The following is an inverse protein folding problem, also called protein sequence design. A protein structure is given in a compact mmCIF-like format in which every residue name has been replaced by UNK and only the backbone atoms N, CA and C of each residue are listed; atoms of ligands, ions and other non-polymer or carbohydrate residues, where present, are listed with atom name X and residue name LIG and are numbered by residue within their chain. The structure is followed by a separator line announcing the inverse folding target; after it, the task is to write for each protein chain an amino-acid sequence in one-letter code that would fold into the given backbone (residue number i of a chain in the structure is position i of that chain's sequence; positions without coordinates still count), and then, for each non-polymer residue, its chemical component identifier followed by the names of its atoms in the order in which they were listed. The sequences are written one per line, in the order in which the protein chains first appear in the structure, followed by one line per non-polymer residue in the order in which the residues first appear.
data_IF_445532580989
#
_entry.id   IF_445532580989
#
_cell.length_a   1.000
_cell.length_b   1.000
_cell.length_c   1.000
_cell.angle_alpha   90.00
_cell.angle_beta   90.00
_cell.angle_gamma   90.00
#
_symmetry.space_group_name_H-M   'P 1'
#
loop_
_entity.id
_entity.type
_entity.pdbx_description
1 polymer ?
#
# COMPACT_ATOMS: atom_id res chain seq x y z
N UNK A 1 -63.08 17.20 11.38
CA UNK A 1 -62.30 17.85 10.79
C UNK A 1 -60.66 17.89 11.10
N UNK A 2 -59.76 16.15 10.91
CA UNK A 2 -58.67 15.50 11.45
C UNK A 2 -57.44 15.90 10.66
N UNK A 3 -56.60 16.96 10.50
CA UNK A 3 -55.45 17.81 10.04
C UNK A 3 -54.27 15.69 10.06
N UNK A 4 -54.03 15.54 9.26
CA UNK A 4 -53.22 14.46 8.79
C UNK A 4 -51.97 15.29 8.55
N UNK A 5 -51.10 15.13 9.06
CA UNK A 5 -49.52 15.47 9.45
C UNK A 5 -48.80 14.58 8.43
N UNK A 6 -48.67 14.61 7.50
CA UNK A 6 -47.59 13.91 6.32
C UNK A 6 -46.06 14.15 6.89
N UNK A 7 -45.29 13.55 7.94
CA UNK A 7 -44.40 13.58 7.83
C UNK A 7 -43.15 13.11 6.78
N UNK A 8 -42.27 14.06 6.11
CA UNK A 8 -41.71 13.43 5.14
C UNK A 8 -40.76 13.26 6.28
N UNK A 9 -40.12 12.08 6.37
CA UNK A 9 -38.80 11.79 6.19
C UNK A 9 -37.73 11.32 5.34
N UNK A 10 -37.06 13.02 4.99
CA UNK A 10 -35.88 12.70 4.34
C UNK A 10 -34.64 12.26 4.90
N UNK A 11 -34.62 10.75 5.17
CA UNK A 11 -33.20 9.95 4.81
C UNK A 11 -32.11 10.41 3.96
N UNK A 12 -31.74 11.62 4.14
CA UNK A 12 -30.74 12.09 3.98
C UNK A 12 -29.57 10.79 4.40
N UNK A 13 -29.44 9.67 4.03
CA UNK A 13 -28.19 8.89 4.22
C UNK A 13 -26.51 9.56 4.12
N UNK A 14 -26.36 10.58 4.81
CA UNK A 14 -25.18 10.71 4.96
C UNK A 14 -24.24 9.45 5.29
N UNK A 15 -24.15 9.01 4.26
CA UNK A 15 -22.98 7.74 3.85
C UNK A 15 -21.43 8.31 3.06
N UNK A 16 -20.80 8.91 4.42
CA UNK A 16 -19.42 9.60 4.18
C UNK A 16 -18.88 9.05 5.12
N UNK A 17 -18.57 7.53 5.74
CA UNK A 17 -17.99 7.21 6.21
C UNK A 17 -16.47 7.21 5.20
N UNK A 18 -15.79 8.48 4.85
CA UNK A 18 -14.81 8.08 4.60
C UNK A 18 -13.48 7.49 4.57
N UNK A 19 -13.14 6.04 4.44
CA UNK A 19 -12.83 4.77 5.20
C UNK A 19 -11.38 5.40 4.00
N UNK A 20 -10.33 5.62 5.30
CA UNK A 20 -9.14 5.65 4.71
C UNK A 20 -8.59 4.69 4.10
N UNK A 21 -8.53 4.75 3.21
CA UNK A 21 -7.62 3.39 2.64
C UNK A 21 -5.89 3.65 2.70
N UNK A 22 -4.94 3.09 3.38
CA UNK A 22 -3.76 2.56 3.43
C UNK A 22 -3.04 2.13 2.38
N UNK A 23 -2.21 2.61 1.60
CA UNK A 23 -1.43 1.93 0.73
C UNK A 23 -0.22 1.84 0.84
N UNK A 24 0.66 0.66 0.84
CA UNK A 24 2.27 1.13 1.36
C UNK A 24 2.98 0.40 0.20
N UNK A 25 4.05 0.78 -0.31
CA UNK A 25 5.05 0.49 -1.65
C UNK A 25 6.15 0.88 -1.16
N UNK A 26 7.27 0.03 -1.62
CA UNK A 26 8.40 -0.09 -1.19
C UNK A 26 9.79 0.05 -2.89
N UNK A 27 9.92 1.59 -2.40
CA UNK A 27 10.84 2.31 -3.28
C UNK A 27 12.44 2.44 -2.65
N UNK A 28 13.03 1.69 -3.71
CA UNK A 28 14.62 1.51 -3.78
C UNK A 28 15.16 1.41 -4.90
N UNK A 29 16.22 2.52 -5.11
CA UNK A 29 17.26 3.00 -6.25
C UNK A 29 16.68 3.59 -7.10
N UNK A 30 15.64 4.31 -7.08
CA UNK A 30 14.70 5.16 -8.17
C UNK A 30 15.77 6.32 -8.38
N UNK A 31 16.67 6.47 -8.44
CA UNK A 31 17.50 7.75 -8.50
C UNK A 31 18.28 7.11 -9.83
N UNK A 32 18.34 7.66 -10.85
CA UNK A 32 18.93 7.20 -12.07
C UNK A 32 18.53 6.33 -12.63
N UNK A 33 16.73 5.49 -12.20
CA UNK A 33 16.71 4.58 -12.64
C UNK A 33 15.47 4.37 -13.90
N UNK A 34 15.25 5.06 -15.16
CA UNK A 34 14.36 5.53 -15.85
C UNK A 34 13.05 4.71 -15.85
N UNK A 35 13.30 3.18 -15.90
CA UNK A 35 12.53 2.11 -16.07
C UNK A 35 11.70 2.27 -14.48
N UNK A 36 11.99 2.03 -13.24
CA UNK A 36 11.61 2.49 -12.16
C UNK A 36 11.07 3.15 -11.85
N UNK A 37 11.48 4.16 -12.08
CA UNK A 37 10.63 5.62 -12.19
C UNK A 37 9.39 5.66 -13.46
N UNK A 38 9.91 5.20 -14.38
CA UNK A 38 8.46 4.98 -15.44
C UNK A 38 7.29 4.26 -15.02
N UNK A 39 7.80 3.38 -14.21
CA UNK A 39 7.02 2.16 -13.48
C UNK A 39 6.27 2.80 -12.15
N UNK A 40 6.69 2.97 -11.26
CA UNK A 40 6.29 4.23 -10.39
C UNK A 40 5.27 4.91 -10.65
N UNK A 41 5.77 6.40 -12.30
CA UNK A 41 5.09 6.96 -12.56
C UNK A 41 3.64 6.60 -13.35
N UNK A 42 3.98 5.14 -13.75
CA UNK A 42 2.18 4.52 -14.01
C UNK A 42 1.45 3.95 -13.30
N UNK A 43 2.41 3.33 -12.00
CA UNK A 43 1.27 2.88 -11.19
C UNK A 43 0.25 3.99 -10.25
N UNK A 44 1.44 4.98 -9.54
CA UNK A 44 0.20 6.52 -8.63
C UNK A 44 -0.19 6.74 -9.95
N UNK A 45 0.23 7.35 -11.10
CA UNK A 45 -0.81 7.83 -11.97
C UNK A 45 -2.33 7.11 -12.53
N UNK A 46 -1.85 5.71 -12.62
CA UNK A 46 -3.46 5.10 -12.77
C UNK A 46 -4.19 4.89 -11.60
N UNK A 47 -3.27 4.66 -10.60
CA UNK A 47 -4.33 4.68 -9.11
C UNK A 47 -5.11 5.59 -9.15
N UNK A 48 -4.28 6.62 -9.13
CA UNK A 48 -5.29 8.08 -8.77
C UNK A 48 -6.01 8.24 -9.99
N UNK A 49 -6.11 8.15 -11.07
CA UNK A 49 -7.22 7.98 -12.14
C UNK A 49 -7.93 7.35 -11.94
N UNK A 50 -7.93 6.04 -11.64
CA UNK A 50 -9.29 5.42 -10.99
C UNK A 50 -10.00 4.95 -10.22
N UNK A 51 -9.04 5.56 -9.02
CA UNK A 51 -9.70 5.67 -7.33
C UNK A 51 -10.57 6.78 -7.37
N UNK A 52 -11.79 6.03 -6.85
CA UNK A 52 -13.42 6.49 -6.44
C UNK A 52 -12.91 7.39 -5.35
N UNK A 53 -11.61 7.18 -4.43
CA UNK A 53 -11.40 7.35 -3.03
C UNK A 53 -10.96 8.54 -2.53
N UNK A 54 -11.70 9.88 -1.83
CA UNK A 54 -10.73 10.71 -1.90
C UNK A 54 -9.76 10.82 -0.77
N UNK A 55 -9.77 9.78 0.39
CA UNK A 55 -8.76 9.60 1.28
C UNK A 55 -7.82 8.44 1.26
N UNK A 56 -7.02 8.40 0.44
CA UNK A 56 -5.70 7.26 0.25
C UNK A 56 -4.85 8.23 0.96
N UNK A 57 -4.36 7.67 2.15
CA UNK A 57 -3.02 7.70 2.65
C UNK A 57 -1.82 6.36 2.20
N UNK A 58 -1.00 7.45 1.55
CA UNK A 58 0.23 6.72 1.32
C UNK A 58 1.20 6.59 2.72
N UNK A 59 2.37 4.97 2.48
CA UNK A 59 2.92 4.74 3.43
C UNK A 59 4.11 4.44 1.97
N UNK A 60 5.28 4.84 2.65
CA UNK A 60 6.82 4.78 1.58
C UNK A 60 8.00 4.25 2.76
N UNK A 61 8.00 3.17 2.35
CA UNK A 61 9.09 2.44 2.27
C UNK A 61 10.75 2.31 1.70
N UNK A 62 11.70 2.98 2.33
CA UNK A 62 12.84 3.10 0.86
C UNK A 62 14.04 3.97 1.47
N UNK A 63 14.96 3.91 0.37
CA UNK A 63 15.77 4.80 0.46
C UNK A 63 15.83 6.43 0.48
N UNK A 64 16.77 7.13 0.84
CA UNK A 64 16.03 8.55 0.96
C UNK A 64 16.02 9.05 -0.97
N UNK A 65 16.86 8.86 -1.52
CA UNK A 65 16.37 9.21 -3.12
C UNK A 65 15.74 9.22 -3.53
N UNK A 66 14.74 7.91 -3.29
CA UNK A 66 13.88 7.34 -4.21
C UNK A 66 12.93 7.75 -2.81
N UNK A 67 12.75 8.54 -1.72
CA UNK A 67 10.96 9.11 -0.84
C UNK A 67 11.18 10.24 -1.47
N UNK A 68 12.81 10.96 -1.80
CA UNK A 68 12.59 12.09 -2.72
C UNK A 68 12.46 12.13 -3.81
N UNK A 69 11.92 11.15 -4.82
CA UNK A 69 11.82 11.04 -5.92
C UNK A 69 10.19 11.05 -6.32
N UNK A 70 9.78 9.87 -4.98
CA UNK A 70 8.25 9.75 -4.68
C UNK A 70 7.44 11.24 -4.43
N UNK A 71 8.36 12.03 -3.39
CA UNK A 71 7.63 13.16 -3.32
C UNK A 71 7.31 14.52 -4.33
N UNK A 72 8.37 14.12 -5.29
CA UNK A 72 8.56 14.71 -6.44
C UNK A 72 7.28 14.42 -7.39
N UNK A 73 7.08 13.16 -7.88
CA UNK A 73 5.93 12.89 -8.21
C UNK A 73 4.40 13.23 -7.66
N UNK A 74 4.53 12.68 -6.45
CA UNK A 74 3.31 13.39 -5.92
C UNK A 74 2.82 14.55 -5.81
N UNK A 75 3.91 15.53 -5.54
CA UNK A 75 3.71 16.89 -5.70
C UNK A 75 2.98 17.54 -7.01
N UNK A 76 3.44 16.96 -7.90
CA UNK A 76 3.72 16.98 -9.31
C UNK A 76 1.72 16.61 -10.02
N UNK A 77 1.49 15.65 -9.20
CA UNK A 77 0.06 14.99 -9.45
C UNK A 77 -0.74 15.64 -8.62
N UNK A 78 -0.29 16.88 -7.43
CA UNK A 78 -1.51 17.69 -6.66
C UNK A 78 -2.08 16.17 -5.66
N UNK A 79 -1.38 15.49 -5.41
CA UNK A 79 -1.32 14.75 -3.98
C UNK A 79 -1.04 15.48 -2.31
N UNK A 80 -2.19 15.90 -1.53
CA UNK A 80 -1.58 16.95 -1.05
C UNK A 80 -1.50 16.70 0.71
N UNK A 81 -1.93 14.66 0.94
CA UNK A 81 -1.95 14.05 2.22
C UNK A 81 -0.73 14.24 2.36
N UNK A 82 -0.56 13.92 3.92
CA UNK A 82 1.01 13.72 4.14
C UNK A 82 1.24 12.22 3.58
N UNK A 83 2.83 12.07 3.61
CA UNK A 83 2.98 10.60 3.19
C UNK A 83 3.71 10.30 4.37
N UNK A 84 3.72 8.83 4.96
CA UNK A 84 4.44 8.35 5.91
C UNK A 84 5.63 7.15 4.94
N UNK A 85 6.89 8.16 5.51
CA UNK A 85 7.79 7.74 4.84
C UNK A 85 8.73 7.02 6.09
N UNK A 86 9.23 5.93 5.69
CA UNK A 86 10.17 4.75 6.67
C UNK A 86 11.51 4.57 5.83
N UNK A 87 12.56 5.14 6.73
CA UNK A 87 13.96 4.62 5.49
C UNK A 87 14.07 3.01 6.03
N UNK A 88 14.32 2.80 4.68
CA UNK A 88 14.70 1.01 4.63
C UNK A 88 15.97 0.67 5.86
N UNK A 89 16.74 1.14 6.04
CA UNK A 89 18.11 1.17 6.95
C UNK A 89 17.67 1.15 8.58
N UNK A 90 16.72 1.73 8.62
CA UNK A 90 16.49 2.03 10.17
C UNK A 90 15.93 0.76 10.43
N UNK A 91 14.37 0.40 9.35
CA UNK A 91 13.90 -0.95 9.42
C UNK A 91 14.54 -2.40 9.38
N UNK A 92 15.59 -2.33 8.90
CA UNK A 92 16.67 -3.00 8.84
C UNK A 92 17.38 -3.20 10.06
N UNK A 93 17.64 -2.22 10.64
CA UNK A 93 18.48 -2.64 11.76
C UNK A 93 17.82 -2.90 13.05
N UNK A 94 16.26 -2.05 13.31
CA UNK A 94 15.29 -2.70 14.43
C UNK A 94 14.47 -4.31 14.05
N UNK A 95 14.50 -4.39 12.91
CA UNK A 95 14.22 -5.84 12.75
C UNK A 95 14.85 -7.01 12.69
N UNK A 96 16.17 -6.59 12.61
CA UNK A 96 17.77 -7.60 11.88
C UNK A 96 17.20 -9.30 12.47
N UNK A 97 16.63 -9.17 13.85
CA UNK A 97 16.44 -10.40 14.64
C UNK A 97 15.77 -11.30 13.57
N UNK A 98 14.24 -11.11 13.39
CA UNK A 98 13.39 -11.24 13.07
C UNK A 98 13.93 -11.72 10.97
N UNK A 99 14.55 -10.26 10.37
CA UNK A 99 14.64 -10.64 9.03
C UNK A 99 15.97 -11.44 8.59
N UNK A 100 17.03 -11.40 9.24
CA UNK A 100 18.31 -12.46 8.95
C UNK A 100 18.07 -13.63 8.60
N UNK A 101 17.27 -14.70 9.72
CA UNK A 101 16.83 -16.07 9.40
C UNK A 101 15.82 -16.55 8.06
N UNK A 102 15.32 -15.03 7.86
CA UNK A 102 14.56 -15.31 6.74
C UNK A 102 15.25 -15.21 5.58
N UNK A 103 16.27 -14.19 5.48
CA UNK A 103 17.08 -13.84 4.08
C UNK A 103 18.03 -15.16 4.40
N UNK A 104 18.30 -15.50 5.43
CA UNK A 104 19.63 -16.73 5.13
C UNK A 104 18.54 -18.04 4.73
N UNK A 105 17.40 -18.24 4.93
CA UNK A 105 16.41 -19.41 4.20
C UNK A 105 16.26 -19.06 2.74
N UNK A 106 16.07 -18.02 2.16
CA UNK A 106 15.17 -17.79 1.14
C UNK A 106 16.08 -16.67 -0.32
N UNK A 107 17.51 -16.68 0.67
CA UNK A 107 17.97 -15.63 -0.42
C UNK A 107 18.80 -17.00 -1.66
N UNK A 108 18.81 -18.21 -0.83
CA UNK A 108 19.36 -19.56 -1.41
C UNK A 108 20.54 -19.06 -2.23
N UNK A 109 21.73 -18.08 -2.19
CA UNK A 109 22.49 -17.67 -2.29
C UNK A 109 22.71 -16.55 -3.53
N UNK A 110 21.59 -16.31 -3.85
CA UNK A 110 21.37 -14.98 -4.80
C UNK A 110 21.44 -13.99 -4.30
N UNK A 111 22.19 -13.28 -4.57
CA UNK A 111 22.72 -11.78 -3.96
C UNK A 111 21.45 -10.42 -4.19
N UNK A 112 20.83 -10.88 -5.12
CA UNK A 112 19.46 -9.73 -5.36
C UNK A 112 18.34 -10.23 -3.82
N UNK A 113 18.31 -11.75 -3.70
CA UNK A 113 17.11 -11.83 -2.79
C UNK A 113 17.77 -11.63 -1.24
N UNK A 114 19.02 -10.96 -1.15
CA UNK A 114 19.57 -10.60 0.09
C UNK A 114 18.76 -8.90 0.82
N UNK A 115 18.44 -8.38 -0.31
CA UNK A 115 17.92 -7.25 0.52
C UNK A 115 16.70 -7.38 1.58
N UNK A 116 16.80 -6.96 2.47
CA UNK A 116 16.18 -6.93 3.27
C UNK A 116 14.44 -6.22 3.05
N UNK A 117 14.18 -5.23 2.33
CA UNK A 117 13.04 -4.79 1.87
C UNK A 117 12.20 -6.45 1.52
N UNK A 118 12.74 -7.14 0.83
CA UNK A 118 11.87 -8.37 -0.07
C UNK A 118 11.16 -8.71 1.72
N UNK A 119 11.64 -8.72 2.50
CA UNK A 119 11.12 -9.46 4.36
C UNK A 119 10.36 -8.73 5.15
N UNK A 120 9.84 -7.28 4.57
CA UNK A 120 9.20 -6.43 5.75
C UNK A 120 7.97 -6.82 5.20
N UNK A 121 7.02 -7.29 4.64
CA UNK A 121 5.74 -7.70 3.98
C UNK A 121 5.10 -8.21 5.42
N UNK A 122 5.62 -9.26 6.02
CA UNK A 122 5.47 -10.12 7.16
C UNK A 122 5.31 -9.41 8.15
N UNK A 123 6.03 -8.10 8.49
CA UNK A 123 6.00 -7.06 9.68
C UNK A 123 5.26 -5.92 9.24
N UNK A 124 5.02 -5.82 8.40
CA UNK A 124 4.31 -4.17 8.30
C UNK A 124 3.20 -4.39 9.48
N UNK A 125 2.19 -5.19 10.07
CA UNK A 125 1.43 -4.96 11.49
C UNK A 125 2.79 -4.36 12.65
N UNK A 126 4.12 -4.55 12.72
CA UNK A 126 5.02 -3.89 13.41
C UNK A 126 5.59 -2.77 13.05
N UNK A 127 5.37 -2.77 11.49
CA UNK A 127 6.11 -1.28 11.39
C UNK A 127 5.14 -0.28 10.84
N UNK A 128 4.14 -0.53 10.80
CA UNK A 128 2.88 0.50 10.33
C UNK A 128 2.67 0.97 11.81
N UNK A 129 1.92 2.50 11.65
CA UNK A 129 1.38 2.82 13.14
C UNK A 129 -0.01 1.61 13.85
N UNK A 130 -0.19 1.72 14.68
CA UNK A 130 -1.20 0.79 15.60
C UNK A 130 -2.87 0.79 15.42
N UNK A 131 -3.14 1.93 14.76
CA UNK A 131 -4.37 2.69 14.33
C UNK A 131 -4.66 2.31 12.98
N UNK A 132 -3.70 1.62 12.19
CA UNK A 132 -3.82 1.00 10.94
C UNK A 132 -4.48 0.21 11.09
N UNK A 133 -5.87 -0.77 10.80
CA UNK A 133 -6.50 -2.02 10.93
C UNK A 133 -6.25 -2.82 9.48
N UNK A 134 -6.12 -2.04 8.34
CA UNK A 134 -5.65 -2.97 6.70
C UNK A 134 -4.97 -2.01 6.37
N UNK A 135 -3.93 -2.54 5.79
CA UNK A 135 -3.44 -1.84 4.64
C UNK A 135 -3.03 -2.92 3.14
N UNK A 136 -2.86 -2.15 1.86
CA UNK A 136 -2.53 -2.82 0.83
C UNK A 136 -1.19 -2.37 0.43
N UNK A 137 -0.37 -3.68 0.37
CA UNK A 137 0.73 -3.33 -0.32
C UNK A 137 1.23 -3.75 -1.77
N UNK A 138 1.40 -2.66 -2.61
CA UNK A 138 1.93 -3.07 -3.72
C UNK A 138 3.20 -2.66 -4.18
N UNK A 139 3.43 -3.85 -5.51
CA UNK A 139 4.95 -3.59 -5.99
C UNK A 139 4.77 -2.27 -6.69
N UNK A 140 6.17 -1.75 -7.57
CA UNK A 140 6.00 -0.37 -8.25
C UNK A 140 5.50 -0.95 -9.73
N UNK A 141 5.71 -1.98 -10.23
CA UNK A 141 5.65 -2.04 -11.51
C UNK A 141 3.89 -2.50 -11.99
N UNK A 142 3.04 -2.34 -11.32
CA UNK A 142 1.42 -2.27 -11.36
C UNK A 142 1.18 -1.48 -12.11
N UNK A 143 0.36 -1.66 -12.75
CA UNK A 143 -0.74 -0.46 -13.25
C UNK A 143 -2.31 -0.93 -12.61
N UNK A 144 -3.03 0.71 -12.63
CA UNK A 144 -4.59 0.30 -12.12
C UNK A 144 -5.24 0.34 -13.67
N UNK A 145 -6.31 -0.59 -13.64
CA UNK A 145 -7.42 -0.34 -14.36
C UNK A 145 -8.80 -0.02 -14.02
N UNK A 146 -8.76 -0.49 -12.94
CA UNK A 146 -9.95 -0.38 -11.59
C UNK A 146 -9.86 0.76 -10.55
N UNK A 147 -10.63 0.54 -9.64
CA UNK A 147 -10.85 1.62 -8.93
C UNK A 147 -10.19 0.37 -7.49
N UNK A 148 -9.25 1.11 -6.72
CA UNK A 148 -8.31 0.36 -5.81
C UNK A 148 -9.67 -0.06 -4.73
N UNK A 149 -10.77 0.47 -4.32
CA UNK A 149 -11.71 0.14 -3.69
C UNK A 149 -12.02 -0.99 -3.69
N UNK A 150 -12.26 -1.76 -4.85
CA UNK A 150 -12.98 -2.87 -4.89
C UNK A 150 -11.76 -3.75 -4.13
N UNK A 151 -10.40 -3.95 -4.70
CA UNK A 151 -9.58 -4.53 -3.91
C UNK A 151 -9.46 -3.84 -1.98
N UNK A 152 -9.58 -3.38 -1.76
CA UNK A 152 -9.76 -2.65 -0.54
C UNK A 152 -11.31 -3.78 0.29
N UNK A 153 -12.17 -3.73 -0.60
CA UNK A 153 -13.85 -4.39 -0.20
C UNK A 153 -13.35 -5.79 -0.12
N UNK A 154 -12.30 -6.23 -0.51
CA UNK A 154 -11.94 -8.04 -0.55
C UNK A 154 -11.93 -8.39 1.02
N UNK A 155 -11.52 -7.08 1.62
CA UNK A 155 -10.98 -7.34 3.91
C UNK A 155 -12.58 -8.14 4.09
N UNK A 156 -13.33 -7.33 3.45
CA UNK A 156 -14.85 -8.07 4.22
C UNK A 156 -15.19 -9.44 3.77
N UNK A 157 -14.29 -10.28 3.28
CA UNK A 157 -14.76 -11.69 2.64
C UNK A 157 -13.52 -12.56 3.65
N UNK A 158 -12.66 -11.72 5.09
CA UNK A 158 -12.00 -12.15 5.55
C UNK A 158 -12.17 -12.04 6.99
N UNK A 159 -12.21 -14.04 7.43
CA UNK A 159 -12.63 -14.52 8.77
C UNK A 159 -11.63 -14.31 9.60
N UNK A 160 -12.45 -14.38 11.46
CA UNK A 160 -11.40 -14.43 12.44
C UNK A 160 -9.81 -15.29 12.22
N UNK A 161 -9.33 -16.08 11.12
CA UNK A 161 -8.25 -16.54 10.83
C UNK A 161 -7.80 -16.10 9.40
N UNK A 162 -8.12 -15.28 9.28
CA UNK A 162 -7.49 -14.70 7.47
C UNK A 162 -6.93 -13.54 8.08
N UNK A 163 -5.42 -13.58 7.68
CA UNK A 163 -4.66 -12.06 8.07
C UNK A 163 -3.78 -11.49 7.01
N UNK A 164 -4.03 -12.34 5.60
CA UNK A 164 -3.14 -11.76 4.79
C UNK A 164 -4.07 -12.67 3.25
N UNK A 165 -4.22 -11.91 2.49
CA UNK A 165 -4.84 -12.03 0.89
C UNK A 165 -3.83 -11.55 -0.06
N UNK A 166 -3.58 -12.92 -0.66
CA UNK A 166 -1.85 -12.97 -1.62
C UNK A 166 -3.07 -13.63 -3.37
N UNK A 167 -2.64 -13.25 -3.76
CA UNK A 167 -2.58 -13.63 -5.96
C UNK A 167 -1.82 -15.02 -5.77
N UNK A 168 -2.20 -15.88 -6.80
CA UNK A 168 -1.37 -17.33 -6.63
C UNK A 168 -0.19 -16.91 -8.01
N UNK A 169 0.83 -17.13 -7.27
CA UNK A 169 1.62 -17.11 -8.46
C UNK A 169 1.46 -17.41 -9.62
N UNK A 170 2.04 -16.94 -11.17
CA UNK A 170 1.10 -17.38 -12.04
C UNK A 170 2.06 -18.44 -12.98
N UNK A 171 3.30 -18.24 -12.31
CA UNK A 171 4.47 -18.93 -13.05
C UNK A 171 4.85 -20.06 -12.29
N UNK A 172 5.02 -21.21 -12.63
CA UNK A 172 5.19 -22.81 -12.11
C UNK A 172 6.76 -22.95 -11.39
N UNK A 173 6.92 -21.67 -10.38
CA UNK A 173 8.06 -21.39 -9.97
C UNK A 173 8.05 -22.76 -8.44
N UNK A 174 7.53 -22.92 -7.83
CA UNK A 174 6.96 -23.65 -6.80
C UNK A 174 6.63 -25.15 -7.10
N UNK A 175 7.84 -26.13 -6.45
CA UNK A 175 7.91 -27.32 -6.74
C UNK A 175 7.94 -28.30 -5.99
#
# INVERSE_FOLDING_TARGET
MVIQQILFFFFVTCIQSSSIINIVFTVKNLEGNERLQTSFFTLISSLFQYTSIENLQLHVIGDSDSQQFVDRTLQDLHYTNEINKLHIDDLTVEYEKLISPLIKLFSSGHTYYKDPLFFLSPFLHRILPENISHVIMLDIDLRFDHDVKQLYELFNQFNQTHILGIARENQPVYR
#
